data_IF_758521541416
#
_entry.id   IF_758521541416
#
_cell.length_a   1.000
_cell.length_b   1.000
_cell.length_c   1.000
_cell.angle_alpha   90.00
_cell.angle_beta   90.00
_cell.angle_gamma   90.00
#
_symmetry.space_group_name_H-M   'P 1'
#
loop_
_entity.id
_entity.type
_entity.pdbx_description
1 polymer ?
#
# COMPACT_ATOMS: atom_id res chain seq x y z
N UNK A 1 18.43 -28.80 -9.08
CA UNK A 1 17.77 -27.51 -8.86
C UNK A 1 18.68 -26.39 -8.94
N UNK A 2 18.55 -25.03 -10.03
CA UNK A 2 19.47 -23.88 -9.82
C UNK A 2 18.62 -22.42 -9.95
N UNK A 3 18.96 -21.80 -9.18
CA UNK A 3 18.78 -20.49 -8.90
C UNK A 3 19.02 -19.83 -9.96
N UNK A 4 17.99 -19.14 -10.24
CA UNK A 4 17.40 -18.75 -11.66
C UNK A 4 18.26 -16.87 -10.89
N UNK A 5 19.08 -16.11 -11.70
CA UNK A 5 19.63 -14.94 -11.87
C UNK A 5 18.26 -14.22 -12.49
N UNK A 6 17.99 -12.41 -12.16
CA UNK A 6 16.97 -11.70 -12.84
C UNK A 6 17.38 -11.59 -14.38
N UNK A 7 18.65 -12.04 -14.73
CA UNK A 7 18.63 -12.43 -16.38
C UNK A 7 17.69 -13.63 -16.95
N UNK A 8 17.50 -14.62 -16.24
CA UNK A 8 16.69 -15.53 -16.73
C UNK A 8 15.56 -15.28 -16.74
N UNK A 9 14.93 -14.38 -15.68
CA UNK A 9 13.51 -14.14 -15.73
C UNK A 9 12.69 -12.83 -16.76
N UNK A 10 11.81 -13.78 -17.04
CA UNK A 10 11.59 -12.80 -17.80
C UNK A 10 9.93 -12.79 -17.35
N UNK A 11 9.73 -11.23 -17.00
CA UNK A 11 8.43 -10.89 -15.93
C UNK A 11 7.15 -10.41 -17.33
N UNK A 12 6.14 -11.08 -17.43
CA UNK A 12 4.99 -10.43 -18.02
C UNK A 12 4.24 -9.34 -17.34
N UNK A 13 4.61 -7.93 -17.80
CA UNK A 13 3.82 -6.94 -17.50
C UNK A 13 2.45 -7.36 -16.67
N UNK A 14 1.97 -7.04 -15.62
CA UNK A 14 0.43 -6.83 -15.37
C UNK A 14 -0.08 -6.45 -14.12
N UNK A 15 -0.73 -5.46 -14.52
CA UNK A 15 -1.68 -4.21 -13.63
C UNK A 15 -3.36 -4.61 -13.35
N UNK A 16 -2.94 -4.76 -11.84
CA UNK A 16 -4.21 -5.70 -11.26
C UNK A 16 -5.03 -3.68 -10.22
N UNK A 17 -6.45 -3.98 -10.10
CA UNK A 17 -7.04 -2.56 -10.17
C UNK A 17 -6.88 -2.37 -8.42
N UNK A 18 -5.85 -2.60 -7.93
CA UNK A 18 -5.34 -2.26 -6.74
C UNK A 18 -4.57 -1.05 -6.93
N UNK A 19 -4.96 -0.03 -5.56
CA UNK A 19 -4.56 1.43 -5.63
C UNK A 19 -4.15 1.51 -4.56
N UNK A 20 -2.97 2.02 -3.94
CA UNK A 20 -2.69 2.10 -2.48
C UNK A 20 -2.44 3.59 -2.29
N UNK A 21 -3.00 3.95 -0.84
CA UNK A 21 -3.15 4.91 -0.16
C UNK A 21 -2.43 5.18 0.74
N UNK A 22 -1.50 5.96 0.86
CA UNK A 22 -0.66 5.93 1.80
C UNK A 22 -0.99 7.43 3.27
N UNK A 23 -1.81 7.00 4.23
CA UNK A 23 -1.69 8.61 4.81
C UNK A 23 -1.24 8.80 5.31
N UNK A 24 -0.01 9.68 4.99
CA UNK A 24 1.02 10.63 6.27
C UNK A 24 2.29 9.42 6.33
N UNK A 25 2.17 8.44 5.47
CA UNK A 25 3.84 8.11 5.42
C UNK A 25 4.92 8.61 5.14
N UNK A 26 6.08 8.83 6.06
CA UNK A 26 6.97 10.02 5.72
C UNK A 26 8.73 9.27 5.59
N UNK A 27 8.79 8.13 6.21
CA UNK A 27 9.72 7.46 6.37
C UNK A 27 10.61 7.09 4.97
N UNK A 28 11.70 7.90 4.37
CA UNK A 28 12.17 7.67 3.53
C UNK A 28 12.48 6.57 2.92
N UNK A 29 13.13 5.37 3.81
CA UNK A 29 12.88 4.01 3.34
C UNK A 29 11.57 3.34 3.22
N UNK A 30 10.33 3.84 3.47
CA UNK A 30 9.07 3.23 3.73
C UNK A 30 8.46 3.62 2.31
N UNK A 31 8.77 4.64 1.61
CA UNK A 31 8.32 5.46 0.44
C UNK A 31 8.98 4.77 -0.67
N UNK A 32 10.44 4.55 -0.46
CA UNK A 32 11.33 3.47 -1.45
C UNK A 32 10.43 2.32 -1.31
N UNK A 33 10.09 1.77 -0.09
CA UNK A 33 9.43 0.18 -0.44
C UNK A 33 8.67 0.41 -1.40
N UNK A 34 7.66 1.06 -0.73
CA UNK A 34 6.22 1.20 -1.53
C UNK A 34 5.93 0.74 -2.50
N UNK A 35 7.31 2.39 -3.07
CA UNK A 35 7.32 1.80 -5.05
C UNK A 35 7.65 0.91 -5.26
N UNK A 36 8.76 0.14 -4.44
CA UNK A 36 9.15 -0.99 -5.12
C UNK A 36 8.17 -2.12 -5.16
N UNK A 37 7.52 -2.56 -3.68
CA UNK A 37 6.37 -3.51 -3.56
C UNK A 37 5.33 -3.04 -4.68
N UNK A 38 4.88 -1.83 -5.03
CA UNK A 38 3.68 -1.66 -5.70
C UNK A 38 3.71 -2.14 -7.14
N UNK A 39 5.25 -1.82 -7.62
CA UNK A 39 5.52 -2.35 -8.93
C UNK A 39 5.77 -3.66 -9.05
N UNK A 40 6.20 -4.73 -8.01
CA UNK A 40 6.55 -6.11 -7.98
C UNK A 40 5.54 -6.70 -8.13
N UNK A 41 4.50 -5.78 -7.71
CA UNK A 41 2.75 -7.00 -7.37
C UNK A 41 1.68 -6.07 -8.52
N UNK A 42 2.20 -5.56 -9.63
CA UNK A 42 1.43 -4.84 -10.25
C UNK A 42 0.37 -3.72 -10.23
N UNK A 43 0.58 -2.87 -8.88
CA UNK A 43 -0.33 -2.37 -8.26
C UNK A 43 -0.79 -1.20 -9.48
N UNK A 44 -1.94 -0.85 -9.46
CA UNK A 44 -2.16 0.10 -10.60
C UNK A 44 -2.00 2.21 -10.57
N UNK A 45 -2.22 2.19 -8.65
CA UNK A 45 -1.43 3.53 -8.50
C UNK A 45 -1.41 4.01 -6.89
N UNK A 46 -0.91 4.80 -6.53
CA UNK A 46 -0.51 5.25 -5.24
C UNK A 46 -0.57 6.65 -5.09
N UNK A 47 -1.32 6.87 -4.05
CA UNK A 47 -1.93 7.99 -3.46
C UNK A 47 -0.79 8.54 -2.38
N UNK A 48 -0.34 9.79 -2.12
CA UNK A 48 0.49 10.82 -0.61
C UNK A 48 0.03 11.81 -0.24
N UNK A 49 -0.33 11.38 0.93
CA UNK A 49 -1.18 12.43 1.39
C UNK A 49 0.31 13.65 1.35
N UNK A 50 1.40 14.15 1.01
CA UNK A 50 2.56 15.02 0.11
C UNK A 50 3.06 14.23 -0.81
N UNK A 51 3.33 15.48 -0.99
CA UNK A 51 4.43 14.97 -2.16
C UNK A 51 5.59 14.19 -1.66
N UNK A 52 6.08 12.72 -2.16
CA UNK A 52 7.32 12.07 -1.02
C UNK A 52 8.54 12.95 -2.17
N UNK A 53 9.38 12.84 -1.06
CA UNK A 53 10.64 13.12 -1.85
C UNK A 53 11.52 12.22 -2.40
N UNK A 54 11.23 11.94 -3.44
CA UNK A 54 11.66 11.23 -4.37
C UNK A 54 13.05 11.16 -4.99
N UNK A 55 13.73 12.93 -4.88
CA UNK A 55 14.96 13.13 -4.69
C UNK A 55 15.91 12.67 -3.86
N UNK A 56 15.29 12.39 -2.57
CA UNK A 56 15.86 11.58 -1.11
C UNK A 56 16.84 10.54 -1.89
N UNK A 57 18.24 10.31 -1.39
CA UNK A 57 18.83 9.20 -1.85
C UNK A 57 18.49 7.93 -1.55
N UNK A 58 18.34 7.98 0.14
CA UNK A 58 17.29 6.98 0.52
C UNK A 58 16.28 5.95 -0.56
N UNK A 59 15.08 7.23 -0.53
CA UNK A 59 14.10 6.71 -1.49
C UNK A 59 14.54 6.30 -3.24
N UNK A 60 15.26 6.92 -3.26
CA UNK A 60 16.13 6.53 -4.63
C UNK A 60 16.65 4.74 -4.40
N UNK A 61 17.70 4.89 -3.42
CA UNK A 61 18.22 3.47 -3.43
C UNK A 61 17.13 2.48 -3.07
N UNK A 62 16.25 2.58 -2.09
CA UNK A 62 14.94 1.72 -1.73
C UNK A 62 14.40 1.32 -3.00
N UNK A 63 14.04 1.79 -3.44
CA UNK A 63 12.84 1.67 -4.38
C UNK A 63 13.62 0.87 -5.99
N UNK A 64 14.81 1.53 -6.10
CA UNK A 64 15.61 0.22 -7.15
C UNK A 64 14.88 0.74 -8.56
N UNK A 65 14.70 1.93 -8.95
CA UNK A 65 14.53 2.16 -10.36
C UNK A 65 12.78 2.15 -10.48
N UNK A 66 12.17 1.84 -9.39
CA UNK A 66 10.62 1.86 -9.70
C UNK A 66 9.94 2.83 -9.53
N UNK A 67 10.48 4.31 -9.17
CA UNK A 67 9.87 5.66 -9.09
C UNK A 67 8.63 5.77 -10.14
N UNK A 68 10.02 5.58 -11.65
CA UNK A 68 8.89 5.98 -12.94
C UNK A 68 8.09 4.84 -13.36
N UNK A 69 7.84 3.89 -12.32
CA UNK A 69 7.48 2.29 -13.48
C UNK A 69 5.78 2.47 -12.61
N UNK A 70 5.71 3.40 -11.58
CA UNK A 70 4.00 3.12 -11.07
C UNK A 70 3.55 4.95 -10.91
N UNK A 71 2.64 4.57 -11.53
CA UNK A 71 1.52 5.99 -11.30
C UNK A 71 1.38 6.58 -9.70
N UNK A 72 1.67 7.79 -9.84
CA UNK A 72 1.68 8.32 -8.39
C UNK A 72 0.55 9.52 -8.37
N UNK A 73 0.05 10.19 -7.48
CA UNK A 73 -0.63 11.40 -7.44
C UNK A 73 -1.02 11.72 -5.90
N UNK A 74 -0.82 12.91 -5.44
CA UNK A 74 -0.92 13.73 -4.09
C UNK A 74 -2.45 14.38 -3.81
N UNK A 75 -2.80 13.99 -3.37
CA UNK A 75 -4.00 14.29 -2.46
C UNK A 75 -3.90 15.30 -1.35
N UNK A 76 -4.74 16.76 -1.01
CA UNK A 76 -4.69 17.46 -0.18
C UNK A 76 -5.60 17.13 1.13
N UNK A 77 -6.28 16.65 0.42
CA UNK A 77 -8.32 16.05 1.29
C UNK A 77 -8.09 14.55 1.27
N UNK A 78 -7.87 13.94 2.36
CA UNK A 78 -8.20 12.96 2.58
C UNK A 78 -9.91 12.56 2.38
N UNK A 79 -10.34 12.93 2.85
CA UNK A 79 -12.05 12.73 2.77
C UNK A 79 -12.50 12.51 1.33
N UNK A 80 -12.13 13.85 0.71
CA UNK A 80 -12.47 14.10 -0.79
C UNK A 80 -12.26 13.01 -1.41
N UNK A 81 -10.71 12.60 -1.22
CA UNK A 81 -10.06 11.66 -2.10
C UNK A 81 -10.75 10.02 -1.78
N UNK A 82 -11.17 9.54 -0.34
CA UNK A 82 -11.95 8.36 0.04
C UNK A 82 -13.15 8.32 -1.11
N UNK A 83 -14.04 9.92 -0.84
CA UNK A 83 -15.39 9.63 -1.73
C UNK A 83 -15.18 9.55 -3.07
N UNK A 84 -13.95 9.89 -3.61
CA UNK A 84 -13.96 10.24 -5.25
C UNK A 84 -14.05 9.05 -5.73
N UNK A 85 -12.75 8.12 -4.66
CA UNK A 85 -12.26 6.86 -5.04
C UNK A 85 -13.16 5.13 -4.87
N UNK A 86 -14.41 5.74 -3.76
CA UNK A 86 -15.62 5.34 -3.68
C UNK A 86 -16.91 5.19 -4.58
N UNK A 87 -16.65 6.76 -5.28
CA UNK A 87 -17.72 6.60 -6.06
C UNK A 87 -17.26 6.54 -7.53
N UNK A 88 -16.09 5.83 -7.73
CA UNK A 88 -15.20 5.12 -9.14
C UNK A 88 -15.89 3.57 -9.00
N UNK A 89 -15.80 3.24 -8.20
CA UNK A 89 -16.65 1.90 -7.88
C UNK A 89 -15.02 0.80 -6.61
N UNK A 90 -14.23 1.60 -5.53
CA UNK A 90 -13.45 0.92 -5.32
C UNK A 90 -14.01 0.52 -3.94
N UNK A 91 -13.47 -0.72 -3.64
CA UNK A 91 -13.87 -0.81 -2.13
C UNK A 91 -12.64 -0.64 -1.15
N UNK A 92 -13.02 0.40 0.07
CA UNK A 92 -11.26 0.89 0.94
C UNK A 92 -11.19 -0.06 1.89
N UNK A 93 -10.19 -0.60 2.06
CA UNK A 93 -9.64 -1.69 2.75
C UNK A 93 -8.54 -0.76 3.66
N UNK A 94 -8.71 -0.66 4.81
CA UNK A 94 -7.35 -0.19 5.88
C UNK A 94 -7.13 -1.71 6.41
N UNK A 95 -5.46 -1.23 6.01
CA UNK A 95 -4.84 -1.84 6.96
C UNK A 95 -4.24 -1.80 8.21
N UNK A 96 -5.30 -2.16 9.59
CA UNK A 96 -4.88 -1.62 10.51
C UNK A 96 -5.34 -2.51 11.34
N UNK A 97 -5.19 -2.48 13.01
CA UNK A 97 -5.80 -3.71 13.94
C UNK A 97 -6.65 -2.71 14.75
N UNK A 98 -8.00 -3.07 14.58
CA UNK A 98 -9.20 -2.43 15.00
C UNK A 98 -10.15 -3.78 15.72
N UNK A 99 -10.91 -3.19 16.73
CA UNK A 99 -11.82 -4.49 17.38
C UNK A 99 -12.86 -5.10 16.35
N UNK A 100 -12.84 -4.42 15.15
CA UNK A 100 -13.44 -4.71 13.74
C UNK A 100 -12.80 -5.44 12.25
N UNK A 101 -11.89 -5.60 13.27
CA UNK A 101 -10.68 -5.88 11.68
C UNK A 101 -10.69 -7.77 11.39
N UNK A 102 -10.70 -8.33 10.47
CA UNK A 102 -10.85 -9.14 9.95
C UNK A 102 -9.58 -9.94 10.09
N UNK A 103 -9.06 -10.91 10.57
CA UNK A 103 -7.52 -11.37 9.46
C UNK A 103 -7.63 -11.30 8.26
N UNK A 104 -6.03 -11.34 7.02
CA UNK A 104 -6.27 -11.30 6.10
C UNK A 104 -6.24 -12.49 5.47
N UNK A 105 -6.04 -13.61 6.25
CA UNK A 105 -6.50 -14.58 5.30
C UNK A 105 -7.94 -15.57 5.54
N UNK A 106 -8.91 -14.65 6.03
CA UNK A 106 -10.17 -14.49 6.48
C UNK A 106 -10.84 -13.67 5.29
N UNK A 107 -10.33 -12.88 4.91
CA UNK A 107 -10.59 -12.13 3.87
C UNK A 107 -10.72 -12.17 2.63
N UNK A 108 -12.14 -12.20 2.14
CA UNK A 108 -12.19 -12.34 0.57
C UNK A 108 -12.36 -11.43 -0.30
N UNK A 109 -10.82 -11.23 -0.67
CA UNK A 109 -10.52 -10.25 -1.86
C UNK A 109 -11.57 -10.34 -3.36
N UNK A 110 -11.73 -11.47 -3.33
CA UNK A 110 -12.19 -12.02 -4.67
C UNK A 110 -13.76 -11.41 -5.14
N UNK A 111 -14.49 -10.82 -3.78
CA UNK A 111 -15.39 -10.39 -3.52
C UNK A 111 -15.99 -9.08 -4.20
N UNK A 112 -14.52 -7.87 -4.67
CA UNK A 112 -13.61 -6.65 -4.70
C UNK A 112 -13.51 -6.62 -6.04
N UNK A 113 -13.99 -5.86 -6.83
CA UNK A 113 -13.71 -5.68 -8.38
C UNK A 113 -12.15 -4.58 -8.62
N UNK A 114 -12.18 -3.47 -7.58
CA UNK A 114 -11.30 -2.88 -7.49
C UNK A 114 -11.16 -2.32 -5.59
N UNK A 115 -9.68 -2.35 -5.69
CA UNK A 115 -9.22 -2.45 -4.42
C UNK A 115 -8.44 -1.15 -4.02
N UNK A 116 -8.97 -0.28 -2.96
CA UNK A 116 -7.86 0.52 -2.28
C UNK A 116 -7.00 -0.01 -1.08
N UNK A 117 -6.17 0.01 -1.16
CA UNK A 117 -5.46 -0.49 0.51
C UNK A 117 -4.88 0.45 0.80
N UNK A 118 -5.56 1.21 2.22
CA UNK A 118 -4.96 2.45 2.70
C UNK A 118 -4.02 1.59 3.95
N UNK A 119 -2.69 2.09 4.01
CA UNK A 119 -1.70 2.66 5.07
C UNK A 119 -1.78 3.56 6.02
N UNK A 120 -2.25 3.32 7.08
CA UNK A 120 -2.06 4.86 8.01
C UNK A 120 -0.09 4.99 8.27
N UNK A 121 -0.52 5.85 9.26
CA UNK A 121 1.54 6.74 9.11
C UNK A 121 1.86 5.70 10.57
N UNK A 122 3.16 5.84 10.55
CA UNK A 122 3.90 4.60 11.41
C UNK A 122 3.29 5.03 12.85
N UNK A 123 3.20 6.23 12.95
CA UNK A 123 2.75 6.14 14.61
C UNK A 123 1.51 6.29 14.65
N UNK A 124 0.31 6.74 14.34
CA UNK A 124 -0.52 6.89 14.83
C UNK A 124 -2.02 5.94 13.57
N UNK A 125 -1.52 5.19 12.97
CA UNK A 125 -2.29 4.19 11.84
C UNK A 125 -3.15 5.14 11.53
N UNK A 126 -4.29 4.78 11.19
CA UNK A 126 -5.07 5.66 10.29
C UNK A 126 -6.22 6.48 11.19
N UNK A 127 -5.95 7.29 10.92
CA UNK A 127 -6.73 8.60 11.76
C UNK A 127 -7.89 8.82 11.37
N UNK A 128 -8.39 8.26 9.69
CA UNK A 128 -10.08 8.73 9.52
C UNK A 128 -10.72 6.84 9.19
N UNK A 129 -10.77 6.19 10.05
CA UNK A 129 -10.66 4.90 10.06
C UNK A 129 -12.39 4.59 9.95
N UNK A 130 -13.33 6.03 10.17
CA UNK A 130 -14.95 5.48 9.64
C UNK A 130 -14.81 5.74 8.07
N UNK A 131 -14.15 6.09 7.30
CA UNK A 131 -14.41 6.14 5.97
C UNK A 131 -14.02 4.74 5.30
N UNK A 132 -13.43 3.93 5.97
CA UNK A 132 -12.93 2.53 5.49
C UNK A 132 -14.02 1.73 5.05
N UNK A 133 -14.11 0.85 4.07
CA UNK A 133 -15.19 -0.06 4.15
C UNK A 133 -15.16 -1.60 4.78
N UNK A 134 -13.80 -1.86 5.00
CA UNK A 134 -13.19 -3.11 6.06
C UNK A 134 -12.08 -2.56 6.70
N UNK A 135 -11.81 -3.10 8.18
CA UNK A 135 -10.18 -3.35 8.13
C UNK A 135 -9.99 -4.59 8.04
N UNK A 136 -8.62 -4.68 7.68
CA UNK A 136 -7.70 -6.15 8.13
C UNK A 136 -6.61 -6.11 8.80
N UNK A 137 -6.56 -7.27 9.43
CA UNK A 137 -5.35 -7.34 10.20
C UNK A 137 -4.40 -8.42 9.94
N UNK A 138 -3.24 -8.36 10.21
CA UNK A 138 -1.98 -9.51 10.22
C UNK A 138 -2.26 -10.08 11.74
N UNK A 139 -2.35 -11.37 11.64
CA UNK A 139 -2.27 -11.72 12.98
C UNK A 139 -0.65 -11.76 13.29
N UNK A 140 -0.86 -11.63 14.47
CA UNK A 140 1.07 -11.74 14.98
C UNK A 140 1.11 -12.48 16.16
N UNK A 141 2.19 -13.24 16.08
CA UNK A 141 2.12 -14.20 17.03
C UNK A 141 3.32 -14.46 18.04
N UNK A 142 4.12 -12.98 18.36
CA UNK A 142 5.02 -12.47 19.05
C UNK A 142 4.55 -11.70 20.17
N UNK A 143 5.67 -11.28 20.66
CA UNK A 143 4.92 -10.34 21.64
C UNK A 143 4.95 -8.75 21.87
N UNK A 144 5.38 -8.73 20.18
CA UNK A 144 5.23 -6.88 19.48
C UNK A 144 4.05 -6.74 18.65
N UNK A 145 3.53 -5.78 19.21
CA UNK A 145 2.22 -6.15 18.78
C UNK A 145 1.88 -4.69 17.66
N UNK A 146 3.45 -4.54 16.85
CA UNK A 146 3.42 -3.56 15.52
C UNK A 146 4.11 -4.06 14.76
N UNK A 147 4.16 -4.25 13.31
CA UNK A 147 4.30 -4.39 12.32
C UNK A 147 4.65 -3.06 11.50
N UNK A 148 6.12 -3.21 10.80
CA UNK A 148 6.37 -1.89 9.71
C UNK A 148 5.25 -1.99 9.17
N UNK A 149 4.63 -0.32 8.65
CA UNK A 149 3.83 -0.58 7.64
C UNK A 149 3.34 -0.94 6.40
N UNK A 150 4.85 -0.64 6.04
CA UNK A 150 5.08 -1.32 4.43
C UNK A 150 4.94 -2.83 4.61
N UNK A 151 5.75 -3.40 5.47
CA UNK A 151 5.85 -5.17 5.63
C UNK A 151 3.92 -5.63 5.45
N UNK A 152 3.40 -4.94 6.27
CA UNK A 152 1.97 -5.24 6.25
C UNK A 152 1.58 -5.11 4.38
N UNK A 153 1.70 -4.83 3.49
CA UNK A 153 1.77 -4.86 2.34
C UNK A 153 2.38 -6.05 1.03
N UNK A 154 3.06 -7.04 1.96
CA UNK A 154 3.23 -8.43 1.58
C UNK A 154 2.54 -9.07 1.94
#
# INVERSE_FOLDING_TARGET
>A
MKQLTHYDIQNTQKHFPITIVCDAIRTPENIGMCFRISESFGVEKIYFXKQPTTENRIVQKTARNTLQQIAQEIYTDFTELIHKLKAAGNTIIGIEITDQSINIQDFEFKNHEKIVLLLGSERNGIENIDLVDHTIAIPMYGRNSSMNVIQRLF
#
